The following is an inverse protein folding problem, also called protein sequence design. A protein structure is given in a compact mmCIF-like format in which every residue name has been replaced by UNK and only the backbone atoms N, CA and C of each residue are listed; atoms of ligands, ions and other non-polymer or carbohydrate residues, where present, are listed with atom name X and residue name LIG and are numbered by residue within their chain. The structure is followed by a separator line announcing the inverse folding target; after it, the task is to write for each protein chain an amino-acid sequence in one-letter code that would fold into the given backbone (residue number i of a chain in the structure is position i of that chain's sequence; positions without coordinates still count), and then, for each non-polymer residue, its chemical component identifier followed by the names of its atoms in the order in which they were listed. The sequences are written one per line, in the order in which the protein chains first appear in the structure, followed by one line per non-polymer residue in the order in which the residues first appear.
data_IF_538934442523
#
_entry.id   IF_538934442523
#
_cell.length_a   1.000
_cell.length_b   1.000
_cell.length_c   1.000
_cell.angle_alpha   90.00
_cell.angle_beta   90.00
_cell.angle_gamma   90.00
#
_symmetry.space_group_name_H-M   'P 1'
#
loop_
_entity.id
_entity.type
_entity.pdbx_description
1 polymer ?
#
# COMPACT_ATOMS: atom_id res chain seq x y z
N UNK A 1 -23.51 -9.27 24.75
CA UNK A 1 -22.23 -8.64 24.93
C UNK A 1 -21.70 -8.29 23.90
N UNK A 2 -21.71 -6.91 23.69
CA UNK A 2 -21.46 -6.34 22.27
C UNK A 2 -19.57 -6.54 22.27
N UNK A 3 -18.89 -7.45 21.05
CA UNK A 3 -17.87 -7.75 21.06
C UNK A 3 -17.04 -6.08 20.59
N UNK A 4 -16.70 -5.26 21.21
CA UNK A 4 -15.61 -4.10 21.08
C UNK A 4 -14.98 -4.18 20.09
N UNK A 5 -14.78 -3.29 18.57
CA UNK A 5 -13.69 -3.62 17.35
C UNK A 5 -12.28 -3.46 18.17
N UNK A 6 -11.62 -4.59 18.23
CA UNK A 6 -10.17 -4.55 18.85
C UNK A 6 -9.33 -3.20 18.28
N UNK A 7 -9.00 -2.94 19.13
CA UNK A 7 -8.23 -1.64 18.81
C UNK A 7 -6.91 -1.80 18.13
N UNK A 8 -6.86 -1.56 16.89
CA UNK A 8 -5.66 -2.34 15.97
C UNK A 8 -4.59 -1.17 16.87
N UNK A 9 -4.11 -1.75 17.25
CA UNK A 9 -2.61 -0.95 17.45
C UNK A 9 -1.84 -0.02 16.42
N UNK A 10 -1.27 1.46 16.08
CA UNK A 10 -0.96 2.21 15.43
C UNK A 10 0.64 1.69 15.50
N UNK A 11 1.19 0.90 14.46
CA UNK A 11 2.26 0.48 14.25
C UNK A 11 3.23 1.68 14.03
N UNK A 12 4.00 2.18 14.74
CA UNK A 12 5.04 3.80 14.33
C UNK A 12 6.43 3.43 14.45
N UNK A 13 7.00 3.75 13.34
CA UNK A 13 7.89 3.07 12.64
C UNK A 13 8.95 4.60 11.64
N UNK A 14 8.74 5.80 12.84
CA UNK A 14 9.26 6.84 11.88
C UNK A 14 10.48 7.00 11.24
N UNK A 15 11.16 6.50 11.35
CA UNK A 15 12.58 5.94 10.44
C UNK A 15 13.08 5.05 9.64
N UNK A 16 11.34 4.83 9.46
CA UNK A 16 11.71 3.21 8.40
C UNK A 16 11.42 3.79 6.94
N UNK A 17 12.68 3.57 5.81
CA UNK A 17 12.60 4.11 4.30
C UNK A 17 12.72 3.00 3.78
N UNK A 18 13.16 1.77 3.98
CA UNK A 18 13.48 1.04 3.35
C UNK A 18 12.29 -0.89 4.06
N UNK A 19 11.22 -0.69 3.03
CA UNK A 19 10.77 -2.35 2.87
C UNK A 19 10.59 -2.96 2.74
N UNK A 20 11.20 -4.67 2.91
CA UNK A 20 11.38 -5.77 2.23
C UNK A 20 10.73 -6.39 2.70
N UNK A 21 9.29 -7.39 1.82
CA UNK A 21 8.74 -8.38 2.19
C UNK A 21 8.81 -9.89 1.00
N UNK A 22 9.50 -10.83 2.20
CA UNK A 22 9.97 -12.00 0.99
C UNK A 22 9.20 -13.08 1.40
N UNK A 23 8.36 -13.48 0.76
CA UNK A 23 8.24 -15.24 0.58
C UNK A 23 7.36 -15.20 1.98
N UNK A 24 6.20 -14.22 2.47
CA UNK A 24 5.17 -14.35 3.44
C UNK A 24 3.80 -14.67 2.86
N UNK A 25 3.61 -16.44 2.89
CA UNK A 25 2.65 -16.95 1.96
C UNK A 25 0.97 -16.42 3.24
N UNK A 26 1.27 -16.02 4.33
CA UNK A 26 0.41 -15.55 5.12
C UNK A 26 -0.15 -14.54 5.43
N UNK A 27 0.82 -13.14 4.87
CA UNK A 27 1.08 -11.87 4.78
C UNK A 27 -0.62 -11.71 4.24
N UNK A 28 -2.01 -11.46 4.78
CA UNK A 28 -2.54 -11.10 4.11
C UNK A 28 -2.93 -9.40 4.75
N UNK A 29 -4.22 -8.68 3.86
CA UNK A 29 -4.56 -7.14 4.18
C UNK A 29 -3.74 -6.18 3.39
N UNK A 30 -4.03 -5.13 3.80
CA UNK A 30 -3.01 -3.75 3.16
C UNK A 30 -1.74 -3.40 3.62
N UNK A 31 -0.71 -3.90 3.06
CA UNK A 31 0.46 -3.31 3.94
C UNK A 31 1.40 -2.42 4.59
N UNK A 32 0.72 -1.20 3.36
CA UNK A 32 0.99 0.50 4.11
C UNK A 32 -0.74 0.53 4.37
N UNK A 33 -0.45 0.90 5.59
CA UNK A 33 -1.71 1.97 6.57
C UNK A 33 -1.31 3.16 7.43
N UNK A 34 -1.64 4.38 7.66
CA UNK A 34 -0.91 5.13 8.24
C UNK A 34 0.57 5.95 7.99
N UNK A 35 1.13 6.19 9.07
CA UNK A 35 2.60 6.67 9.12
C UNK A 35 3.30 6.10 8.31
N UNK A 36 3.32 5.27 7.43
CA UNK A 36 4.39 5.06 6.67
C UNK A 36 4.18 5.42 5.18
N UNK A 37 3.44 6.21 4.96
CA UNK A 37 3.47 6.79 3.86
C UNK A 37 4.42 7.81 4.27
N UNK A 38 4.56 8.82 5.18
CA UNK A 38 5.43 9.41 5.28
C UNK A 38 6.86 9.31 5.28
N UNK A 39 6.84 7.89 5.51
CA UNK A 39 9.03 7.39 5.55
C UNK A 39 9.48 7.47 4.64
N UNK A 40 8.78 5.80 4.46
CA UNK A 40 9.24 4.99 3.14
C UNK A 40 9.39 5.82 1.99
N UNK A 41 10.51 4.85 1.34
CA UNK A 41 11.29 5.35 -0.03
C UNK A 41 11.48 4.02 -0.64
N UNK A 42 11.07 3.32 -0.27
CA UNK A 42 11.42 1.87 -1.18
C UNK A 42 10.77 0.85 -0.25
N UNK A 43 10.09 -0.11 -1.33
CA UNK A 43 9.20 -0.99 -1.19
C UNK A 43 9.84 -1.93 -2.01
N UNK A 44 9.85 -3.39 -1.58
CA UNK A 44 10.10 -4.57 -2.00
C UNK A 44 8.95 -5.94 -1.71
N UNK A 45 8.44 -5.84 -2.56
CA UNK A 45 7.92 -7.25 -2.50
C UNK A 45 7.72 -8.51 -3.17
N UNK A 46 7.99 -9.81 -2.80
CA UNK A 46 7.95 -10.35 -3.71
C UNK A 46 7.74 -12.30 -3.13
N UNK A 47 6.94 -13.10 -4.08
CA UNK A 47 6.16 -14.32 -3.61
C UNK A 47 5.41 -14.02 -1.87
N UNK A 48 4.51 -12.87 -1.88
CA UNK A 48 3.76 -13.04 -0.88
C UNK A 48 2.05 -12.91 -2.24
N UNK A 49 1.81 -14.25 -1.62
CA UNK A 49 0.67 -14.48 -2.34
C UNK A 49 -0.95 -14.22 -1.73
N UNK A 50 -1.02 -14.20 -0.31
CA UNK A 50 -2.17 -13.56 0.06
C UNK A 50 -2.29 -11.74 0.07
N UNK A 51 -1.28 -11.15 -0.38
CA UNK A 51 -1.85 -9.59 -0.81
C UNK A 51 -2.63 -9.57 -1.53
N UNK A 52 -3.48 -8.86 -1.24
CA UNK A 52 -4.83 -8.62 -2.37
C UNK A 52 -4.56 -7.17 -3.12
N UNK A 53 -3.89 -5.73 -2.10
CA UNK A 53 -3.55 -4.68 -1.92
C UNK A 53 -2.34 -4.27 -1.57
N UNK A 54 -1.69 -3.44 -2.03
CA UNK A 54 -0.04 -2.76 -1.55
C UNK A 54 -0.29 -1.62 -0.55
N UNK A 55 -0.91 -0.51 -1.43
CA UNK A 55 -1.22 0.80 -0.39
C UNK A 55 -2.59 1.22 -0.73
N UNK A 56 -3.17 1.55 0.35
CA UNK A 56 -5.00 2.40 0.45
C UNK A 56 -4.90 3.19 1.01
N UNK A 57 -5.03 4.40 0.34
CA UNK A 57 -5.23 6.08 0.74
C UNK A 57 -6.69 6.06 1.29
N UNK A 58 -6.59 6.73 2.26
CA UNK A 58 -8.23 7.32 3.03
C UNK A 58 -7.60 8.77 2.88
N UNK A 59 -8.41 9.64 1.77
CA UNK A 59 -8.50 11.32 2.36
C UNK A 59 -9.18 11.66 3.65
N UNK A 60 -9.50 10.92 4.23
CA UNK A 60 -10.54 11.24 5.55
C UNK A 60 -9.41 11.25 6.67
N UNK A 61 -8.58 10.63 6.65
CA UNK A 61 -7.41 10.43 7.92
C UNK A 61 -6.15 11.02 7.40
N UNK A 62 -5.63 11.39 6.50
CA UNK A 62 -4.93 11.98 5.88
C UNK A 62 -4.95 13.30 4.83
N UNK A 63 -4.57 14.68 5.34
CA UNK A 63 -4.27 15.72 4.25
C UNK A 63 -3.82 15.59 3.11
N UNK A 64 -2.45 14.67 3.28
CA UNK A 64 -1.45 14.50 2.22
C UNK A 64 -2.17 13.12 1.67
N UNK A 65 -2.53 13.87 0.28
CA UNK A 65 -2.62 12.70 -1.02
C UNK A 65 -1.32 11.98 -1.52
N UNK A 66 -1.06 10.80 -1.54
CA UNK A 66 -0.23 9.89 -2.00
C UNK A 66 1.01 9.84 -0.75
N UNK A 67 2.04 9.21 -1.37
CA UNK A 67 3.70 8.94 -0.60
C UNK A 67 4.03 9.79 -0.64
N UNK A 68 4.32 10.86 -0.11
CA UNK A 68 5.48 12.17 -0.80
C UNK A 68 7.07 11.48 -0.77
N UNK A 69 7.09 10.51 -0.05
CA UNK A 69 8.91 10.76 -0.03
C UNK A 69 9.37 8.76 -0.90
N UNK A 70 8.22 8.09 -1.38
CA UNK A 70 8.33 7.04 -1.87
C UNK A 70 9.19 6.88 -3.57
N UNK A 71 10.43 6.68 -3.28
CA UNK A 71 11.02 6.60 -4.97
C UNK A 71 11.14 5.50 -5.66
N UNK A 72 10.87 4.26 -4.93
CA UNK A 72 10.95 2.63 -5.85
C UNK A 72 9.98 2.12 -5.18
N UNK A 73 9.11 1.03 -5.84
CA UNK A 73 8.39 0.20 -5.62
C UNK A 73 8.58 -1.21 -6.49
N UNK A 74 8.69 -2.45 -5.52
CA UNK A 74 9.19 -3.90 -6.41
C UNK A 74 8.23 -4.41 -6.58
N UNK A 75 7.10 -4.66 -7.06
CA UNK A 75 5.96 -6.01 -6.60
C UNK A 75 6.31 -7.16 -7.89
N UNK A 76 7.21 -8.67 -7.16
CA UNK A 76 6.88 -9.68 -7.88
C UNK A 76 6.35 -10.93 -7.86
N UNK A 77 6.15 -11.49 -8.49
CA UNK A 77 5.72 -12.95 -7.85
C UNK A 77 4.05 -13.03 -6.72
N UNK A 78 3.66 -12.24 -6.85
CA UNK A 78 2.39 -12.22 -5.86
C UNK A 78 1.17 -12.21 -6.60
N UNK A 79 0.66 -13.73 -6.39
CA UNK A 79 -0.32 -14.45 -7.69
C UNK A 79 -2.18 -13.80 -7.22
N UNK A 80 -2.02 -13.37 -5.92
CA UNK A 80 -3.24 -12.70 -5.78
C UNK A 80 -3.37 -11.32 -5.69
N UNK A 81 -2.25 -10.47 -5.98
CA UNK A 81 -2.64 -8.73 -5.88
C UNK A 81 -2.99 -8.56 -7.11
N UNK A 82 -4.27 -7.63 -6.88
CA UNK A 82 -5.15 -7.14 -7.96
C UNK A 82 -5.05 -5.87 -8.02
N UNK A 83 -4.26 -4.51 -7.05
CA UNK A 83 -4.10 -3.57 -6.77
C UNK A 83 -2.30 -2.97 -6.46
N UNK A 84 -2.33 -2.09 -7.16
CA UNK A 84 -0.63 -1.38 -6.38
C UNK A 84 -1.17 -0.23 -5.21
N UNK A 85 -2.63 0.54 -5.92
CA UNK A 85 -2.56 1.92 -5.48
C UNK A 85 -4.56 1.56 -5.33
N UNK A 86 -4.97 2.30 -4.15
CA UNK A 86 -6.19 2.60 -4.32
C UNK A 86 -6.67 3.74 -3.28
N UNK A 87 -7.85 4.13 -3.50
CA UNK A 87 -8.17 5.26 -2.80
C UNK A 87 -9.86 5.19 -2.28
N UNK A 88 -10.11 5.45 -1.27
CA UNK A 88 -11.64 5.25 -0.54
C UNK A 88 -12.28 6.84 -1.07
N UNK A 89 -13.39 6.78 -1.20
CA UNK A 89 -14.28 7.69 -1.62
C UNK A 89 -15.09 9.04 -1.46
N UNK A 90 -14.16 9.43 -0.09
CA UNK A 90 -14.72 10.35 0.72
C UNK A 90 -14.70 11.97 0.59
N UNK A 91 -13.97 11.89 -0.67
CA UNK A 91 -14.53 13.63 -0.76
C UNK A 91 -13.56 13.90 -2.02
N UNK A 92 -14.05 14.93 -2.72
CA UNK A 92 -13.42 15.52 -3.77
C UNK A 92 -12.29 14.75 -5.12
N UNK A 93 -12.36 14.59 -5.94
CA UNK A 93 -11.41 13.95 -6.77
C UNK A 93 -10.02 14.20 -6.44
N UNK A 94 -9.00 13.50 -5.67
CA UNK A 94 -7.71 13.83 -4.77
C UNK A 94 -6.75 13.12 -6.08
N UNK A 95 -6.41 14.14 -7.24
CA UNK A 95 -5.05 13.73 -7.71
C UNK A 95 -4.47 12.97 -6.45
N UNK A 96 -3.81 11.61 -6.58
CA UNK A 96 -2.61 11.01 -5.84
C UNK A 96 -1.63 11.43 -6.93
N UNK A 97 -0.66 12.35 -5.99
CA UNK A 97 0.98 12.24 -7.13
C UNK A 97 2.00 11.96 -5.92
N UNK A 98 2.42 10.87 -7.24
CA UNK A 98 3.69 10.60 -6.14
C UNK A 98 5.17 11.18 -6.36
N UNK A 99 5.46 12.34 -6.20
CA UNK A 99 6.22 13.32 -6.26
C UNK A 99 7.68 12.61 -6.95
N UNK A 100 8.27 11.97 -5.99
CA UNK A 100 9.41 11.18 -5.85
C UNK A 100 9.55 9.88 -6.67
N UNK A 101 8.39 9.30 -6.88
CA UNK A 101 8.66 7.77 -7.56
C UNK A 101 9.28 7.91 -8.52
N UNK A 102 10.51 6.99 -9.12
CA UNK A 102 11.36 6.99 -9.96
C UNK A 102 11.57 5.79 -10.63
N UNK A 103 10.87 4.61 -9.59
CA UNK A 103 11.04 3.48 -10.23
C UNK A 103 9.34 2.65 -9.74
N UNK A 104 9.26 1.80 -11.00
CA UNK A 104 7.67 1.17 -10.66
C UNK A 104 7.83 -0.38 -11.33
N UNK A 105 8.49 -1.47 -10.85
CA UNK A 105 8.84 -2.54 -11.51
C UNK A 105 7.66 -3.56 -10.63
N UNK A 106 6.96 -4.21 -12.34
CA UNK A 106 6.09 -4.89 -11.24
C UNK A 106 6.14 -6.62 -12.45
N UNK A 107 6.55 -7.69 -11.92
CA UNK A 107 6.45 -8.78 -12.75
C UNK A 107 6.07 -9.99 -12.20
N UNK A 108 5.07 -11.01 -13.16
CA UNK A 108 4.82 -12.29 -12.78
C UNK A 108 3.56 -11.83 -11.64
N UNK A 109 2.38 -10.92 -12.04
CA UNK A 109 1.28 -10.68 -11.19
C UNK A 109 0.22 -11.07 -11.64
N UNK A 110 -0.69 -11.93 -12.00
CA UNK A 110 -1.45 -12.70 -12.71
C UNK A 110 -3.24 -12.41 -12.60
N UNK A 111 -3.47 -11.51 -11.50
CA UNK A 111 -4.48 -10.61 -11.13
C UNK A 111 -4.35 -9.11 -10.98
N UNK A 112 -2.88 -8.84 -11.54
CA UNK A 112 -3.30 -7.21 -11.74
C UNK A 112 -4.20 -6.94 -12.88
N UNK A 113 -5.13 -6.05 -12.08
CA UNK A 113 -6.33 -5.65 -13.00
C UNK A 113 -6.13 -3.71 -13.77
N UNK A 114 -5.46 -3.43 -12.42
CA UNK A 114 -4.78 -2.06 -12.79
C UNK A 114 -3.98 -1.60 -11.62
N UNK A 115 -3.85 -0.73 -12.18
CA UNK A 115 -1.76 -0.29 -11.30
C UNK A 115 -2.74 0.83 -9.89
N UNK A 116 -3.79 1.49 -10.43
CA UNK A 116 -4.35 2.40 -9.85
C UNK A 116 -6.08 2.05 -10.19
N UNK A 117 -7.04 2.08 -8.56
CA UNK A 117 -8.14 1.76 -8.59
C UNK A 117 -8.58 3.04 -7.90
N UNK A 118 -9.84 3.58 -8.04
CA UNK A 118 -10.74 4.24 -7.12
C UNK A 118 -11.74 3.04 -6.55
N UNK A 119 -11.71 2.79 -4.88
CA UNK A 119 -12.67 1.65 -4.51
C UNK A 119 -14.20 2.53 -4.55
N UNK A 120 -15.06 1.59 -5.09
CA UNK A 120 -16.08 2.31 -5.12
C UNK A 120 -17.34 2.58 -3.50
#
# INVERSE_FOLDING_TARGET
EDASPGKIGSLVVPNLRVLILLSLPKLSGTLCKGQLYTTLRELTISDCREVKEVFRFDPSQHSQSGVPNLESVGVKDCGNLEMIFSSSNNSGNPILVFHNLKSLVLADLPKLGSIYRRSE
#
